data_IF_330628241029
#
_entry.id   IF_330628241029
#
_cell.length_a   1.000
_cell.length_b   1.000
_cell.length_c   1.000
_cell.angle_alpha   90.00
_cell.angle_beta   90.00
_cell.angle_gamma   90.00
#
_symmetry.space_group_name_H-M   'P 1'
#
loop_
_entity.id
_entity.type
_entity.pdbx_description
1 polymer ?
#
# COMPACT_ATOMS: atom_id res chain seq x y z
N UNK A 1 3.92 25.77 -5.63
CA UNK A 1 3.17 24.77 -5.06
C UNK A 1 4.49 23.71 -4.57
N UNK A 2 4.83 23.93 -2.76
CA UNK A 2 5.84 23.66 -2.25
C UNK A 2 5.47 21.81 -2.51
N UNK A 3 5.37 20.99 -3.00
CA UNK A 3 5.00 19.44 -2.34
C UNK A 3 6.61 18.64 -2.53
N UNK A 4 6.55 17.75 -0.79
CA UNK A 4 7.51 17.27 -0.59
C UNK A 4 7.20 16.10 0.47
N UNK A 5 8.41 15.74 0.96
CA UNK A 5 8.51 14.58 1.43
C UNK A 5 9.75 13.91 1.58
N UNK A 6 9.49 12.46 2.32
CA UNK A 6 8.49 12.21 3.45
C UNK A 6 9.10 12.58 4.51
N UNK A 7 8.20 13.50 5.49
CA UNK A 7 8.56 13.33 6.95
C UNK A 7 8.14 12.22 7.36
N UNK A 8 8.68 12.28 8.86
CA UNK A 8 8.80 11.20 9.55
C UNK A 8 7.68 11.04 10.54
N UNK A 9 6.71 10.14 10.77
CA UNK A 9 5.55 10.43 12.08
C UNK A 9 5.99 10.40 13.32
N UNK A 10 7.43 10.10 13.64
CA UNK A 10 7.75 9.84 15.07
C UNK A 10 7.95 11.11 15.31
N UNK A 11 8.23 12.27 14.68
CA UNK A 11 8.53 13.56 14.55
C UNK A 11 7.31 14.86 14.90
N UNK A 12 6.19 13.85 14.59
CA UNK A 12 5.08 14.57 14.80
C UNK A 12 5.09 15.35 16.31
N UNK A 13 5.52 14.25 17.95
CA UNK A 13 5.70 15.07 19.03
C UNK A 13 6.25 16.16 19.17
N UNK A 14 6.93 16.48 18.16
CA UNK A 14 8.19 17.72 17.94
C UNK A 14 7.84 18.84 17.55
N UNK A 15 6.84 18.75 16.64
CA UNK A 15 6.29 19.72 15.86
C UNK A 15 5.45 20.92 17.03
N UNK A 16 4.85 20.41 18.17
CA UNK A 16 4.27 21.08 18.73
C UNK A 16 2.76 21.16 18.63
N UNK A 17 1.76 22.17 19.21
CA UNK A 17 0.51 22.41 19.24
C UNK A 17 -0.05 22.79 17.11
N UNK A 18 1.24 23.73 17.28
CA UNK A 18 0.72 24.72 15.89
C UNK A 18 1.78 24.23 14.79
N UNK A 19 1.97 22.87 14.37
CA UNK A 19 2.89 22.94 13.17
C UNK A 19 2.88 23.56 12.27
N UNK A 20 1.76 24.23 11.27
CA UNK A 20 1.53 24.78 10.22
C UNK A 20 2.00 26.35 10.07
N UNK A 21 2.73 26.64 11.62
CA UNK A 21 3.03 27.79 11.83
C UNK A 21 5.10 28.20 11.50
N UNK A 22 5.38 26.76 11.44
CA UNK A 22 6.70 26.26 10.93
C UNK A 22 6.98 26.27 9.56
N UNK A 23 6.27 26.24 9.26
CA UNK A 23 5.79 26.15 7.77
C UNK A 23 5.65 27.63 7.37
N UNK A 24 4.96 28.60 7.68
CA UNK A 24 4.45 29.94 7.70
C UNK A 24 5.62 30.65 7.51
N UNK A 25 6.62 30.17 8.52
CA UNK A 25 7.90 31.24 8.63
C UNK A 25 8.97 31.22 7.03
N UNK A 26 8.65 29.78 6.93
CA UNK A 26 9.30 29.32 5.59
C UNK A 26 8.72 29.97 4.47
N UNK A 27 7.37 30.10 3.96
CA UNK A 27 6.73 30.85 3.23
C UNK A 27 5.22 30.75 3.41
N UNK A 28 4.80 32.63 3.63
CA UNK A 28 3.48 32.85 3.48
C UNK A 28 2.46 32.78 1.59
N UNK A 29 3.56 32.85 0.83
CA UNK A 29 3.23 33.22 -0.25
C UNK A 29 3.04 31.87 -1.55
N UNK A 30 3.88 30.76 -0.40
CA UNK A 30 3.81 29.40 -1.36
C UNK A 30 2.91 28.64 -0.73
N UNK A 31 2.13 27.55 -1.41
CA UNK A 31 1.33 26.72 -0.60
C UNK A 31 2.04 25.20 0.14
N UNK A 32 2.83 25.56 0.91
CA UNK A 32 3.94 23.97 1.15
C UNK A 32 2.60 22.84 1.47
N UNK A 33 2.92 21.53 1.42
CA UNK A 33 2.50 20.88 1.56
C UNK A 33 3.15 19.66 1.50
N UNK A 34 3.85 19.14 2.80
CA UNK A 34 4.57 17.59 2.79
C UNK A 34 3.92 16.65 3.87
N UNK A 35 4.15 15.50 2.71
CA UNK A 35 3.67 14.28 3.10
C UNK A 35 4.66 13.37 3.99
N UNK A 36 3.91 12.74 4.62
CA UNK A 36 4.54 11.62 5.33
C UNK A 36 5.09 10.73 5.28
N UNK A 37 5.79 9.63 5.94
CA UNK A 37 6.28 8.36 5.28
C UNK A 37 5.10 7.28 5.07
N UNK A 38 4.14 7.54 5.65
CA UNK A 38 3.10 6.51 5.36
C UNK A 38 2.01 7.22 4.24
N UNK A 39 2.39 8.14 3.44
CA UNK A 39 1.62 8.99 2.80
C UNK A 39 0.26 9.38 3.29
N UNK A 40 -0.89 8.90 3.88
CA UNK A 40 -1.54 8.83 4.57
C UNK A 40 -1.76 10.61 5.69
N UNK A 41 -0.98 11.03 6.27
CA UNK A 41 -0.90 12.23 6.37
C UNK A 41 -0.08 13.41 5.89
N UNK A 42 -0.88 14.59 5.74
CA UNK A 42 0.13 15.76 5.20
C UNK A 42 0.07 17.04 6.13
N UNK A 43 1.26 17.41 6.50
CA UNK A 43 1.99 18.58 7.03
C UNK A 43 1.84 19.78 6.11
N UNK A 44 1.06 21.16 6.36
CA UNK A 44 0.59 21.58 5.60
C UNK A 44 0.51 23.23 5.87
N UNK A 45 1.47 24.61 5.43
CA UNK A 45 1.17 25.59 5.94
C UNK A 45 -0.27 26.25 5.89
N UNK A 46 -0.46 27.19 6.05
CA UNK A 46 -1.49 28.02 6.30
C UNK A 46 -2.35 28.30 4.70
N UNK A 47 -1.68 28.59 3.90
CA UNK A 47 -1.85 28.87 1.86
C UNK A 47 -2.88 27.42 1.93
N UNK A 48 -1.55 26.57 2.18
CA UNK A 48 -1.87 25.08 1.19
C UNK A 48 -3.03 24.99 2.08
N UNK A 49 -3.78 25.00 3.31
CA UNK A 49 -4.74 24.59 3.61
C UNK A 49 -5.97 24.92 2.71
N UNK A 50 -5.88 26.68 3.18
CA UNK A 50 -6.77 27.87 2.71
C UNK A 50 -7.27 26.89 1.01
N UNK A 51 -6.11 27.22 0.07
CA UNK A 51 -6.06 26.67 -1.14
C UNK A 51 -7.15 25.33 -1.19
N UNK A 52 -6.51 24.67 -0.17
CA UNK A 52 -7.05 23.03 -0.32
C UNK A 52 -8.74 22.88 0.22
N UNK A 53 -9.18 24.12 0.40
CA UNK A 53 -10.55 24.37 0.63
C UNK A 53 -10.45 24.00 2.48
N UNK A 54 -9.68 24.29 2.95
CA UNK A 54 -9.40 23.97 4.67
C UNK A 54 -9.49 25.15 5.07
N UNK A 55 -10.80 25.75 5.96
CA UNK A 55 -11.03 27.12 6.48
C UNK A 55 -10.83 27.24 7.85
N UNK A 56 -10.91 28.15 8.59
CA UNK A 56 -10.75 28.68 10.10
C UNK A 56 -11.60 27.49 10.99
N UNK A 57 -12.89 27.36 9.92
CA UNK A 57 -14.21 27.01 10.57
C UNK A 57 -14.44 25.78 10.16
N UNK A 58 -13.83 24.81 9.50
CA UNK A 58 -13.69 23.96 8.42
C UNK A 58 -14.28 22.70 9.64
N UNK A 59 -15.57 21.97 9.12
CA UNK A 59 -15.58 20.87 9.90
C UNK A 59 -15.00 19.59 9.51
N UNK A 60 -15.16 18.75 10.41
CA UNK A 60 -14.68 17.74 9.95
C UNK A 60 -14.80 16.90 8.70
N UNK A 61 -14.23 16.34 7.42
CA UNK A 61 -14.23 15.78 6.39
C UNK A 61 -14.72 14.38 7.01
N UNK A 62 -16.01 13.86 6.63
CA UNK A 62 -16.52 12.11 6.40
C UNK A 62 -14.75 11.19 5.70
N UNK A 63 -14.31 10.43 6.90
CA UNK A 63 -13.31 9.72 6.32
C UNK A 63 -11.84 10.51 6.76
N UNK A 64 -11.88 11.43 7.13
CA UNK A 64 -10.59 12.01 7.23
C UNK A 64 -10.55 12.77 8.48
N UNK A 65 -9.18 13.34 8.70
CA UNK A 65 -9.16 14.20 10.39
C UNK A 65 -8.80 15.24 10.30
N UNK A 66 -8.93 16.55 10.29
CA UNK A 66 -8.24 17.73 10.60
C UNK A 66 -7.85 18.03 12.24
N UNK A 67 -6.65 17.83 12.61
CA UNK A 67 -5.95 18.18 13.38
C UNK A 67 -5.76 19.27 14.06
N UNK A 68 -6.19 19.85 15.23
CA UNK A 68 -6.77 21.24 15.84
C UNK A 68 -5.75 21.61 16.82
N UNK A 69 -5.13 22.91 16.94
CA UNK A 69 -4.70 23.69 18.10
C UNK A 69 -5.84 23.47 19.42
N UNK A 70 -5.49 23.09 20.45
CA UNK A 70 -6.36 22.72 21.22
C UNK A 70 -6.71 24.01 22.20
N UNK A 71 -5.86 24.72 22.16
CA UNK A 71 -6.12 26.61 22.68
C UNK A 71 -6.92 27.06 21.95
N UNK A 72 -7.18 26.57 20.54
CA UNK A 72 -8.06 27.73 20.06
C UNK A 72 -8.71 27.43 18.91
N UNK A 73 -8.63 25.59 18.69
CA UNK A 73 -9.85 24.94 17.80
C UNK A 73 -9.37 25.18 16.73
N UNK A 74 -8.64 26.29 16.28
CA UNK A 74 -8.23 26.09 14.78
C UNK A 74 -7.49 24.94 13.58
N UNK A 75 -7.19 24.69 12.79
CA UNK A 75 -6.71 23.44 12.14
C UNK A 75 -5.09 24.08 11.96
N UNK A 76 -4.35 22.98 12.97
CA UNK A 76 -2.84 23.34 13.18
C UNK A 76 -1.58 23.10 11.96
N UNK A 77 -2.65 22.56 10.80
CA UNK A 77 -1.71 22.02 9.47
C UNK A 77 -1.70 20.31 9.54
N UNK A 78 -1.48 19.51 10.43
CA UNK A 78 -1.82 18.40 10.29
C UNK A 78 -3.08 18.05 9.60
N UNK A 79 -3.34 16.89 8.18
CA UNK A 79 -3.97 16.25 7.90
C UNK A 79 -4.00 14.82 7.61
N UNK A 80 -5.11 14.23 8.02
CA UNK A 80 -5.44 12.93 7.71
C UNK A 80 -6.07 12.64 6.49
N UNK A 81 -5.85 11.22 5.64
CA UNK A 81 -6.87 11.04 5.17
C UNK A 81 -7.73 11.82 4.11
N UNK A 82 -8.42 11.50 3.94
CA UNK A 82 -9.74 12.50 3.49
C UNK A 82 -9.48 13.80 3.00
N UNK A 83 -9.38 14.29 4.64
CA UNK A 83 -9.19 16.05 4.58
C UNK A 83 -7.91 16.53 3.82
N UNK A 84 -6.74 15.55 3.70
CA UNK A 84 -5.36 15.96 2.77
C UNK A 84 -5.79 15.88 1.40
N UNK A 85 -7.03 15.65 0.84
CA UNK A 85 -7.66 15.70 -0.44
C UNK A 85 -7.11 17.23 -1.06
N UNK A 86 -8.28 18.04 -0.81
CA UNK A 86 -7.90 19.56 -1.56
C UNK A 86 -6.32 19.94 -1.54
N UNK A 87 -6.11 19.64 -0.23
CA UNK A 87 -4.41 20.15 -0.17
C UNK A 87 -3.57 19.12 -1.64
N UNK A 88 -3.80 18.04 -1.88
CA UNK A 88 -3.19 17.04 -3.19
C UNK A 88 -3.17 17.50 -4.07
N UNK A 89 -4.54 17.84 -4.18
CA UNK A 89 -5.11 18.51 -5.87
C UNK A 89 -4.20 19.60 -6.10
N UNK A 90 -3.85 20.48 -5.27
CA UNK A 90 -2.47 21.57 -5.76
C UNK A 90 -1.41 21.19 -6.39
N UNK A 91 -1.39 19.92 -6.13
CA UNK A 91 0.15 19.29 -6.91
C UNK A 91 -0.34 18.92 -8.32
N UNK A 92 -0.39 19.64 -9.50
CA UNK A 92 -0.77 18.80 -10.26
C UNK A 92 0.65 18.46 -11.41
N UNK A 93 0.52 17.69 -11.80
CA UNK A 93 1.90 16.59 -12.94
C UNK A 93 1.12 16.93 -14.28
N UNK A 94 2.64 17.60 -14.92
CA UNK A 94 2.18 17.47 -16.40
C UNK A 94 1.64 16.18 -17.36
N UNK A 95 1.56 15.66 -18.32
CA UNK A 95 1.45 14.51 -18.94
C UNK A 95 3.15 14.04 -19.73
N UNK A 96 4.32 14.92 -19.54
CA UNK A 96 5.42 15.40 -19.89
C UNK A 96 5.99 14.66 -18.43
N UNK A 97 5.61 15.23 -17.03
CA UNK A 97 6.12 14.69 -15.72
C UNK A 97 5.85 13.20 -15.74
N UNK A 98 4.72 12.67 -16.08
CA UNK A 98 4.12 11.65 -15.88
C UNK A 98 4.97 10.42 -16.67
N UNK A 99 4.88 11.00 -18.25
CA UNK A 99 5.84 10.21 -19.30
C UNK A 99 6.75 9.57 -18.49
N UNK A 100 7.82 10.89 -17.99
CA UNK A 100 9.34 10.73 -17.96
C UNK A 100 9.82 10.01 -16.65
N UNK A 101 8.22 9.91 -15.36
CA UNK A 101 9.03 9.31 -14.24
C UNK A 101 8.23 7.73 -14.77
N UNK A 102 7.33 7.38 -15.65
CA UNK A 102 7.19 6.46 -16.31
C UNK A 102 8.32 5.44 -16.83
N UNK A 103 9.08 5.91 -17.51
CA UNK A 103 9.97 5.81 -18.07
C UNK A 103 11.44 5.61 -17.07
N UNK A 104 11.20 6.49 -16.33
CA UNK A 104 12.67 6.15 -14.90
C UNK A 104 11.98 5.24 -14.19
N UNK A 105 11.01 5.24 -13.64
CA UNK A 105 10.32 3.34 -13.05
C UNK A 105 10.30 2.62 -13.49
N UNK A 106 10.56 2.62 -15.06
CA UNK A 106 10.31 1.37 -15.43
C UNK A 106 12.22 0.94 -15.34
N UNK A 107 12.74 1.64 -15.85
CA UNK A 107 14.36 1.50 -15.65
C UNK A 107 14.53 1.08 -14.18
N UNK A 108 14.27 1.58 -13.60
CA UNK A 108 14.65 1.44 -11.74
C UNK A 108 14.29 -0.13 -11.50
N UNK A 109 13.24 -0.32 -11.77
CA UNK A 109 12.41 -1.56 -11.24
C UNK A 109 13.25 -2.75 -12.46
N UNK A 110 13.57 -2.62 -13.46
CA UNK A 110 13.98 -3.63 -13.91
C UNK A 110 15.94 -3.83 -13.33
N UNK A 111 16.10 -2.68 -13.06
CA UNK A 111 17.54 -2.93 -12.53
C UNK A 111 17.49 -3.24 -11.29
N UNK A 112 16.50 -3.72 -10.58
CA UNK A 112 16.13 -4.61 -9.44
C UNK A 112 15.77 -5.92 -9.73
N UNK A 113 15.80 -6.40 -10.43
CA UNK A 113 14.98 -7.29 -11.01
C UNK A 113 13.53 -7.72 -11.22
N UNK A 114 12.87 -6.44 -10.97
CA UNK A 114 11.30 -6.96 -11.40
C UNK A 114 11.04 -6.98 -12.33
N UNK A 115 10.30 -7.86 -12.97
CA UNK A 115 9.36 -8.31 -14.42
C UNK A 115 8.09 -7.80 -14.43
N UNK A 116 7.57 -8.03 -13.07
CA UNK A 116 6.22 -7.75 -13.02
C UNK A 116 5.64 -6.93 -11.97
N UNK A 117 4.58 -5.61 -11.44
CA UNK A 117 4.13 -5.29 -10.58
C UNK A 117 2.84 -4.74 -10.62
N UNK A 118 2.54 -4.31 -9.68
CA UNK A 118 1.32 -3.81 -9.16
C UNK A 118 0.84 -2.93 -9.07
N UNK A 119 0.49 -1.47 -9.70
CA UNK A 119 -0.03 -0.33 -9.29
C UNK A 119 -1.26 -0.59 -8.29
N UNK A 120 -1.13 0.18 -7.16
CA UNK A 120 -2.48 -0.01 -6.56
C UNK A 120 -2.98 0.76 -6.81
N UNK A 121 -2.52 1.87 -7.22
CA UNK A 121 -3.50 3.89 -7.26
C UNK A 121 -3.25 4.23 -8.24
N UNK A 122 -4.06 3.23 -9.15
CA UNK A 122 -4.09 4.10 -10.85
C UNK A 122 -4.97 4.94 -10.79
N UNK A 123 -4.83 6.36 -11.04
CA UNK A 123 -5.39 7.36 -11.41
C UNK A 123 -5.59 7.08 -12.97
N UNK A 124 -6.90 7.71 -13.77
CA UNK A 124 -6.88 7.72 -15.02
C UNK A 124 -5.40 8.49 -15.63
N UNK A 125 -5.02 9.59 -15.31
CA UNK A 125 -4.07 10.63 -15.57
C UNK A 125 -2.44 9.59 -15.62
N UNK A 126 -2.67 8.68 -14.55
CA UNK A 126 -1.36 7.88 -14.60
C UNK A 126 -1.49 6.58 -15.62
N UNK A 127 -2.66 5.90 -16.14
CA UNK A 127 -2.69 5.11 -17.16
C UNK A 127 -2.68 5.61 -18.73
N UNK A 128 -2.86 7.05 -18.53
CA UNK A 128 -2.37 7.54 -20.02
C UNK A 128 -0.89 7.49 -20.12
N UNK A 129 -0.19 7.76 -18.99
CA UNK A 129 1.22 7.71 -19.44
C UNK A 129 1.90 6.26 -19.40
N UNK A 130 1.37 5.17 -18.06
CA UNK A 130 1.72 3.83 -18.51
C UNK A 130 1.15 3.55 -20.18
N UNK A 131 0.23 3.46 -20.40
CA UNK A 131 -0.54 3.08 -22.15
C UNK A 131 0.35 3.94 -23.04
N UNK A 132 0.84 5.28 -22.59
CA UNK A 132 1.70 5.79 -23.83
C UNK A 132 3.89 5.27 -24.05
N UNK A 133 4.03 5.22 -22.12
CA UNK A 133 5.19 4.48 -22.17
C UNK A 133 4.93 2.91 -22.95
N UNK A 134 4.24 1.96 -22.84
CA UNK A 134 3.53 0.81 -23.37
C UNK A 134 3.51 0.77 -25.05
N UNK A 135 2.82 1.18 -25.23
CA UNK A 135 2.83 1.80 -26.85
C UNK A 135 3.94 2.24 -27.26
N UNK A 136 5.13 2.40 -27.14
CA UNK A 136 6.47 3.18 -27.49
C UNK A 136 7.31 1.82 -27.01
N UNK A 137 6.81 0.71 -26.61
CA UNK A 137 7.84 -0.13 -26.45
C UNK A 137 8.58 0.20 -24.82
N UNK A 138 8.24 1.33 -24.31
CA UNK A 138 9.26 1.57 -23.14
C UNK A 138 8.77 0.92 -21.96
N UNK A 139 7.41 0.22 -22.06
CA UNK A 139 7.11 -0.26 -21.06
C UNK A 139 7.68 -2.00 -20.85
N UNK A 140 8.68 -2.56 -20.18
CA UNK A 140 9.29 -3.48 -20.20
C UNK A 140 9.22 -4.23 -18.86
N UNK A 141 7.48 -3.86 -18.45
CA UNK A 141 7.24 -4.93 -17.53
C UNK A 141 5.84 -5.32 -17.48
N UNK A 142 5.35 -6.32 -16.64
CA UNK A 142 3.99 -6.84 -16.65
C UNK A 142 3.28 -6.27 -15.63
N UNK A 143 2.17 -5.53 -16.32
CA UNK A 143 1.98 -4.61 -14.87
C UNK A 143 -0.12 -4.96 -14.89
N UNK A 144 -0.10 -5.20 -13.46
CA UNK A 144 -1.86 -5.07 -13.11
C UNK A 144 -2.06 -3.68 -12.69
N UNK A 145 -3.00 -2.61 -13.48
CA UNK A 145 -3.38 -1.81 -12.42
C UNK A 145 -4.74 -1.65 -11.82
N UNK A 146 -4.66 -1.28 -10.66
CA UNK A 146 -5.94 -1.31 -9.62
C UNK A 146 -6.51 0.00 -9.64
N UNK A 147 -7.27 0.20 -10.51
CA UNK A 147 -8.13 1.78 -10.60
C UNK A 147 -8.75 1.75 -9.32
N UNK A 148 -8.80 2.90 -8.88
CA UNK A 148 -9.12 3.58 -7.25
C UNK A 148 -10.59 3.70 -7.57
N UNK A 149 -11.22 2.80 -6.92
CA UNK A 149 -12.39 3.24 -7.45
C UNK A 149 -13.39 4.86 -6.18
N UNK A 150 -12.01 4.68 -4.72
CA UNK A 150 -13.16 5.62 -3.90
C UNK A 150 -11.60 5.73 -2.43
N UNK A 151 -11.56 6.54 -2.14
CA UNK A 151 -10.53 6.70 -1.45
C UNK A 151 -10.09 8.10 -1.19
N UNK A 152 -8.43 7.99 -0.77
CA UNK A 152 -8.13 9.75 -0.14
C UNK A 152 -7.47 10.12 -1.32
N UNK A 153 -7.95 10.03 -2.35
CA UNK A 153 -7.12 10.44 -3.79
C UNK A 153 -8.60 10.61 -4.47
N UNK A 154 -9.83 10.79 -4.09
CA UNK A 154 -10.94 10.50 -4.89
C UNK A 154 -11.88 11.09 -4.34
N UNK A 155 -12.45 12.57 -4.77
CA UNK A 155 -13.06 13.20 -3.95
C UNK A 155 -15.16 12.82 -3.77
N UNK A 156 -15.24 11.94 -5.49
CA UNK A 156 -16.30 11.02 -5.12
C UNK A 156 -16.11 9.64 -5.51
N UNK A 157 -16.62 8.81 -5.21
CA UNK A 157 -16.78 7.41 -6.21
C UNK A 157 -16.67 7.44 -7.07
N UNK A 158 -15.91 6.48 -8.18
CA UNK A 158 -15.64 6.39 -9.69
C UNK A 158 -17.05 5.47 -9.70
N UNK A 159 -17.57 6.00 -10.93
CA UNK A 159 -18.84 5.10 -11.15
C UNK A 159 -18.10 3.51 -12.01
N UNK A 160 -19.06 2.81 -11.20
CA UNK A 160 -19.08 1.31 -12.09
C UNK A 160 -18.82 1.01 -13.41
N UNK A 161 -19.33 1.70 -14.38
CA UNK A 161 -19.01 1.98 -16.14
C UNK A 161 -17.78 2.74 -16.46
N UNK A 162 -17.12 3.89 -15.86
CA UNK A 162 -16.14 4.19 -15.71
C UNK A 162 -14.95 3.68 -15.68
N UNK A 163 -15.25 3.13 -14.50
CA UNK A 163 -14.31 1.45 -14.53
C UNK A 163 -13.92 0.67 -15.60
N UNK A 164 -15.26 0.33 -16.13
CA UNK A 164 -15.22 -0.33 -16.94
C UNK A 164 -14.80 -0.15 -18.69
N UNK A 165 -14.74 1.32 -18.53
CA UNK A 165 -14.09 2.12 -19.78
C UNK A 165 -12.44 2.15 -19.75
N UNK A 166 -12.48 2.79 -18.26
CA UNK A 166 -10.78 2.27 -18.22
C UNK A 166 -10.07 1.06 -18.76
N UNK A 167 -10.78 -0.16 -17.85
CA UNK A 167 -10.52 -1.16 -17.98
C UNK A 167 -10.22 -1.49 -19.06
N UNK A 168 -11.10 -1.05 -20.69
CA UNK A 168 -11.56 -1.69 -21.79
C UNK A 168 -10.31 -0.84 -22.26
N UNK A 169 -10.06 0.76 -22.20
CA UNK A 169 -9.30 1.34 -22.89
C UNK A 169 -8.09 1.13 -22.55
N UNK A 170 -7.67 0.66 -21.42
CA UNK A 170 -5.76 0.58 -20.91
C UNK A 170 -5.57 -0.94 -21.29
N UNK A 171 -6.17 -2.02 -20.49
CA UNK A 171 -6.02 -3.31 -20.94
C UNK A 171 -5.29 -3.82 -22.18
N UNK A 172 -4.28 -4.12 -22.12
CA UNK A 172 -3.66 -4.91 -23.64
C UNK A 172 -2.80 -6.12 -23.00
N UNK A 173 -2.07 -6.19 -23.62
CA UNK A 173 -0.98 -7.55 -23.50
C UNK A 173 -0.02 -7.67 -22.90
N UNK A 174 0.48 -6.13 -22.37
CA UNK A 174 1.39 -5.93 -20.41
C UNK A 174 0.76 -5.41 -19.69
N UNK A 175 -0.43 -4.70 -19.92
CA UNK A 175 -1.73 -3.85 -19.01
C UNK A 175 -2.92 -4.31 -18.76
N UNK A 176 -2.98 -4.93 -17.09
CA UNK A 176 -4.24 -5.65 -17.20
C UNK A 176 -4.98 -4.59 -16.15
N UNK A 177 -6.03 -3.77 -16.44
CA UNK A 177 -6.95 -3.01 -15.15
C UNK A 177 -8.25 -3.57 -15.05
N UNK A 178 -8.39 -4.61 -15.01
CA UNK A 178 -9.22 -5.71 -14.47
C UNK A 178 -9.73 -5.77 -12.98
N UNK A 179 -8.82 -4.22 -12.47
CA UNK A 179 -8.49 -4.82 -11.04
C UNK A 179 -9.32 -3.43 -10.82
N UNK A 180 -9.50 -3.21 -9.15
CA UNK A 180 -10.09 -2.45 -8.61
C UNK A 180 -9.50 -1.48 -6.76
N UNK A 181 -9.14 -0.62 -6.37
CA UNK A 181 -8.47 -0.32 -5.32
C UNK A 181 -9.96 0.63 -4.40
N UNK A 182 -9.76 -0.21 -3.59
CA UNK A 182 -10.51 0.45 -1.63
C UNK A 182 -9.27 0.75 -0.62
N UNK A 183 -10.15 1.70 -0.07
CA UNK A 183 -9.29 1.41 1.38
C UNK A 183 -10.44 1.82 2.33
N UNK A 184 -9.87 0.57 3.52
CA UNK A 184 -10.74 0.42 4.49
C UNK A 184 -10.28 1.53 5.10
N UNK A 185 -9.44 1.01 6.00
CA UNK A 185 -9.30 2.34 6.85
C UNK A 185 -7.81 3.20 6.65
N UNK A 186 -7.21 3.90 6.94
CA UNK A 186 -6.23 4.33 7.67
C UNK A 186 -4.76 3.46 8.49
N UNK A 187 -4.29 4.55 9.28
CA UNK A 187 -2.64 3.87 9.71
C UNK A 187 -2.81 4.05 11.31
N UNK A 188 -1.93 3.15 11.95
CA UNK A 188 -2.79 3.26 13.17
C UNK A 188 -1.81 4.47 13.85
N UNK A 189 -0.79 4.72 13.20
CA UNK A 189 -0.11 6.50 14.32
C UNK A 189 -1.29 6.98 13.58
N UNK A 190 -1.86 7.61 13.14
CA UNK A 190 -3.24 8.41 12.80
C UNK A 190 -4.37 8.51 13.42
N UNK A 191 -4.58 7.17 14.40
CA UNK A 191 -5.52 6.62 15.06
C UNK A 191 -6.65 6.12 14.03
N UNK A 192 -6.09 5.96 12.87
CA UNK A 192 -7.51 5.94 11.60
C UNK A 192 -7.19 4.60 11.13
N UNK A 193 -6.44 3.60 11.73
CA UNK A 193 -6.65 2.20 11.54
C UNK A 193 -7.62 1.76 12.17
N UNK A 194 -8.67 0.91 11.67
CA UNK A 194 -9.94 0.42 12.22
C UNK A 194 -9.55 -1.26 13.26
N UNK A 195 -9.53 -1.05 14.83
CA UNK A 195 -9.64 -1.71 15.45
C UNK A 195 -10.56 -2.66 16.14
N UNK A 196 -10.89 -3.62 16.74
CA UNK A 196 -11.50 -4.18 17.45
C UNK A 196 -11.35 -3.82 19.10
N UNK A 197 -10.20 -3.78 19.25
CA UNK A 197 -9.73 -3.05 20.51
C UNK A 197 -9.27 -1.97 20.71
N UNK A 198 -9.49 -0.72 21.31
CA UNK A 198 -9.25 0.36 21.62
C UNK A 198 -7.71 0.66 21.19
N UNK A 199 -7.39 2.06 20.67
CA UNK A 199 -6.03 2.24 20.80
C UNK A 199 -5.43 2.60 22.44
N UNK A 200 -4.70 2.89 23.06
CA UNK A 200 -3.64 3.22 24.05
C UNK A 200 -4.47 4.71 24.64
N UNK A 201 -5.47 4.80 25.50
CA UNK A 201 -6.12 6.01 26.34
C UNK A 201 -4.42 7.09 26.54
N UNK A 202 -3.09 6.61 26.95
CA UNK A 202 -1.96 6.81 27.21
C UNK A 202 -1.67 8.03 25.52
N UNK A 203 -1.96 7.60 24.38
CA UNK A 203 -2.08 8.22 23.15
C UNK A 203 -2.82 9.64 22.52
N UNK A 204 -3.46 9.70 23.71
CA UNK A 204 -4.64 10.70 23.88
C UNK A 204 -5.95 10.10 23.27
N UNK A 205 -5.84 9.00 22.99
CA UNK A 205 -7.18 8.47 22.68
C UNK A 205 -8.39 8.38 23.52
N UNK A 206 -9.59 8.85 22.77
CA UNK A 206 -10.56 8.56 24.15
C UNK A 206 -11.44 6.98 24.05
N UNK A 207 -10.69 6.29 25.51
CA UNK A 207 -11.43 4.71 24.98
C UNK A 207 -13.24 4.97 25.08
N UNK A 208 -13.84 6.05 25.53
CA UNK A 208 -15.39 6.07 25.79
C UNK A 208 -16.26 6.16 24.68
N UNK A 209 -15.44 7.19 23.53
CA UNK A 209 -15.89 6.76 22.09
C UNK A 209 -15.90 6.00 21.06
N UNK A 210 -15.18 4.90 21.78
CA UNK A 210 -14.75 3.91 20.92
C UNK A 210 -15.57 2.96 20.10
N UNK A 211 -15.58 3.28 19.19
CA UNK A 211 -16.23 2.22 18.36
C UNK A 211 -15.60 2.05 16.75
N UNK A 212 -15.33 0.11 16.57
CA UNK A 212 -14.33 -0.18 15.48
C UNK A 212 -14.70 0.03 14.59
N UNK A 213 -15.84 0.85 13.86
CA UNK A 213 -16.35 0.88 12.55
C UNK A 213 -16.37 2.46 12.48
N UNK A 214 -15.99 2.86 13.54
CA UNK A 214 -15.50 4.83 13.11
C UNK A 214 -15.32 5.06 12.61
N UNK A 215 -13.54 4.51 12.15
CA UNK A 215 -12.79 4.75 11.65
C UNK A 215 -12.97 3.89 10.11
N UNK A 216 -13.82 3.31 9.36
CA UNK A 216 -13.97 2.50 8.23
C UNK A 216 -13.81 3.65 7.58
N UNK A 217 -13.73 3.52 6.63
CA UNK A 217 -13.54 4.90 4.91
C UNK A 217 -14.86 4.49 4.27
N UNK A 218 -15.41 3.25 4.43
CA UNK A 218 -16.14 2.30 3.27
C UNK A 218 -17.70 1.78 4.64
N UNK A 219 -18.55 2.22 4.74
CA UNK A 219 -19.34 1.50 5.89
C UNK A 219 -19.34 -0.19 5.53
N UNK A 220 -19.69 -0.82 6.00
CA UNK A 220 -19.80 -2.18 5.83
C UNK A 220 -21.06 -2.60 5.23
N UNK A 221 -22.01 -2.43 5.05
CA UNK A 221 -23.05 -2.42 4.13
C UNK A 221 -22.63 -1.94 2.56
N UNK A 222 -22.18 -0.70 2.31
CA UNK A 222 -21.50 0.22 1.30
C UNK A 222 -20.29 -0.87 0.79
N UNK A 223 -19.77 -1.39 1.49
CA UNK A 223 -18.80 -2.45 1.54
C UNK A 223 -18.81 -3.91 0.29
N UNK A 224 -19.86 -4.02 1.45
CA UNK A 224 -20.60 -5.46 1.01
C UNK A 224 -21.03 -4.87 -0.66
N UNK A 225 -21.65 -4.30 -0.95
CA UNK A 225 -22.39 -3.80 -2.00
C UNK A 225 -21.20 -3.19 -2.90
N UNK A 226 -19.92 -3.25 -2.64
CA UNK A 226 -19.28 -2.52 -3.73
C UNK A 226 -18.71 -3.63 -3.93
N UNK A 227 -17.71 -4.69 -3.33
CA UNK A 227 -17.21 -5.77 -3.62
C UNK A 227 -18.31 -6.99 -4.30
N UNK A 228 -19.49 -6.75 -4.14
CA UNK A 228 -20.13 -7.68 -4.52
C UNK A 228 -20.41 -7.25 -6.29
N UNK A 229 -20.76 -6.20 -6.55
CA UNK A 229 -20.28 -4.92 -7.70
C UNK A 229 -19.77 -5.64 -8.30
N UNK A 230 -18.40 -5.17 -8.23
CA UNK A 230 -16.97 -5.35 -8.96
C UNK A 230 -16.76 -6.70 -9.32
N UNK A 231 -17.28 -7.52 -7.90
CA UNK A 231 -16.52 -9.41 -8.71
C UNK A 231 -17.66 -9.14 -9.81
N UNK A 232 -18.87 -9.31 -9.83
CA UNK A 232 -19.61 -9.12 -10.33
C UNK A 232 -19.14 -9.02 -12.03
N UNK A 233 -18.36 -7.81 -12.32
CA UNK A 233 -18.00 -7.38 -13.16
C UNK A 233 -16.69 -7.70 -13.06
N UNK A 234 -16.42 -8.35 -13.38
CA UNK A 234 -14.60 -9.41 -13.20
C UNK A 234 -13.75 -8.40 -12.51
N UNK A 235 -14.00 -7.65 -11.67
CA UNK A 235 -12.70 -6.86 -11.45
C UNK A 235 -12.26 -7.62 -10.07
N UNK A 236 -10.97 -7.47 -10.24
CA UNK A 236 -10.26 -8.22 -9.05
C UNK A 236 -10.40 -6.76 -7.85
N UNK A 237 -10.48 -7.14 -6.37
CA UNK A 237 -10.25 -5.80 -5.90
C UNK A 237 -9.74 -5.69 -4.41
N UNK A 238 -8.85 -5.28 -4.37
CA UNK A 238 -7.61 -4.38 -3.45
C UNK A 238 -8.07 -3.93 -2.47
N UNK A 239 -7.87 -3.98 -1.10
CA UNK A 239 -8.58 -3.25 -0.05
C UNK A 239 -7.11 -3.03 0.75
N UNK A 240 -6.87 -2.03 1.06
CA UNK A 240 -5.86 -1.61 2.17
C UNK A 240 -6.67 -1.85 3.57
N UNK A 241 -6.13 -2.55 4.11
CA UNK A 241 -6.73 -2.94 5.63
C UNK A 241 -5.53 -3.32 6.73
N UNK A 242 -5.33 -2.44 7.34
CA UNK A 242 -4.44 -2.05 8.72
C UNK A 242 -4.88 -3.21 9.94
N UNK A 243 -5.95 -2.50 10.07
CA UNK A 243 -6.47 -2.71 11.54
C UNK A 243 -7.13 -4.20 11.36
N UNK A 244 -7.44 -5.05 12.48
CA UNK A 244 -8.00 -6.53 12.43
C UNK A 244 -9.46 -6.26 12.53
N UNK A 245 -10.26 -4.93 12.54
CA UNK A 245 -12.05 -4.95 12.09
C UNK A 245 -11.85 -4.35 10.73
N UNK A 246 -11.18 -3.80 10.24
CA UNK A 246 -10.86 -3.27 8.74
C UNK A 246 -10.43 -4.92 7.84
N UNK A 247 -9.44 -5.47 8.32
CA UNK A 247 -9.70 -6.62 7.39
C UNK A 247 -10.42 -7.88 7.88
N UNK A 248 -11.16 -7.89 8.80
CA UNK A 248 -12.51 -8.64 9.03
C UNK A 248 -13.24 -7.94 7.95
N UNK A 249 -14.19 -6.92 7.85
CA UNK A 249 -14.95 -6.61 6.88
C UNK A 249 -14.21 -6.82 5.97
N UNK A 250 -13.20 -6.32 5.45
CA UNK A 250 -13.08 -6.89 4.20
C UNK A 250 -13.43 -8.57 3.42
N UNK A 251 -13.05 -9.21 4.59
CA UNK A 251 -13.18 -10.61 4.04
C UNK A 251 -14.40 -11.26 4.44
N UNK A 252 -15.36 -10.05 5.25
CA UNK A 252 -16.86 -10.35 5.02
C UNK A 252 -16.90 -9.82 3.84
N UNK A 253 -16.91 -9.17 2.95
CA UNK A 253 -17.56 -8.54 1.66
C UNK A 253 -17.46 -9.19 1.06
N UNK A 254 -15.93 -10.49 0.90
CA UNK A 254 -15.61 -11.19 0.17
C UNK A 254 -16.59 -12.21 0.20
N UNK A 255 -16.95 -12.75 1.14
CA UNK A 255 -17.83 -13.89 1.50
C UNK A 255 -19.25 -13.64 1.02
N UNK A 256 -19.78 -12.37 1.80
CA UNK A 256 -20.80 -12.17 0.61
C UNK A 256 -20.71 -12.22 -0.81
N UNK A 257 -19.97 -11.28 -1.39
CA UNK A 257 -19.46 -11.45 -2.66
C UNK A 257 -19.71 -13.06 -3.07
N UNK A 258 -18.82 -13.87 -3.05
CA UNK A 258 -18.71 -15.31 -3.21
C UNK A 258 -20.26 -15.67 -2.87
N UNK A 259 -20.71 -15.35 -1.98
CA UNK A 259 -22.23 -16.10 -1.83
C UNK A 259 -23.02 -15.79 -2.38
N UNK A 260 -23.50 -14.71 -2.74
CA UNK A 260 -24.09 -13.63 -4.11
C UNK A 260 -23.95 -14.16 -5.50
N UNK A 261 -22.74 -14.30 -6.09
CA UNK A 261 -22.25 -14.06 -7.52
C UNK A 261 -22.23 -16.26 -7.60
N UNK A 262 -21.45 -16.56 -6.43
CA UNK A 262 -20.94 -17.87 -6.75
C UNK A 262 -19.41 -18.22 -7.51
N UNK A 263 -18.92 -16.95 -7.46
CA UNK A 263 -17.80 -17.00 -8.07
C UNK A 263 -16.94 -16.84 -7.21
N UNK A 264 -15.73 -17.63 -7.29
CA UNK A 264 -15.00 -18.18 -6.90
C UNK A 264 -13.32 -18.28 -7.47
N UNK A 265 -13.24 -17.66 -9.04
CA UNK A 265 -12.21 -17.36 -9.32
C UNK A 265 -10.99 -15.99 -9.25
N UNK A 266 -12.00 -14.69 -8.78
CA UNK A 266 -11.35 -13.96 -8.69
C UNK A 266 -10.62 -13.82 -7.33
N UNK A 267 -9.52 -13.32 -7.37
CA UNK A 267 -8.60 -13.52 -6.04
C UNK A 267 -8.23 -12.29 -5.29
N UNK A 268 -9.92 -11.77 -4.49
CA UNK A 268 -9.55 -10.64 -4.02
C UNK A 268 -8.41 -10.53 -2.98
N UNK A 269 -7.66 -9.30 -2.75
CA UNK A 269 -6.88 -9.05 -1.88
C UNK A 269 -6.68 -7.97 -0.74
N UNK A 270 -6.48 -8.46 0.17
CA UNK A 270 -6.31 -7.72 1.89
C UNK A 270 -4.86 -7.44 1.97
N UNK A 271 -4.95 -6.31 1.26
CA UNK A 271 -3.35 -5.17 1.58
C UNK A 271 -2.86 -5.01 2.65
N UNK A 272 -1.45 -5.35 2.89
CA UNK A 272 -1.07 -5.07 3.97
C UNK A 272 -0.89 -6.04 5.28
N UNK A 273 -2.31 -6.41 5.10
CA UNK A 273 -2.37 -7.47 6.40
C UNK A 273 -1.76 -7.24 7.30
N UNK A 274 -1.39 -6.30 7.97
CA UNK A 274 -0.78 -6.04 9.27
C UNK A 274 -0.98 -7.20 10.70
N UNK A 275 -2.66 -6.31 10.96
CA UNK A 275 -3.03 -7.35 12.24
C UNK A 275 -4.19 -7.75 11.66
N UNK A 276 -3.85 -9.33 11.52
CA UNK A 276 -4.58 -10.68 11.21
C UNK A 276 -5.62 -11.19 12.22
N UNK A 277 -6.62 -11.15 12.48
CA UNK A 277 -6.86 -11.79 13.85
C UNK A 277 -6.89 -13.12 14.06
N UNK A 278 -6.65 -14.19 15.06
CA UNK A 278 -6.60 -15.42 14.89
C UNK A 278 -7.34 -16.19 14.08
N UNK A 279 -9.31 -15.51 14.57
CA UNK A 279 -10.25 -16.42 13.53
C UNK A 279 -10.78 -15.96 11.97
N UNK A 280 -9.32 -15.32 11.85
CA UNK A 280 -9.54 -14.68 10.46
C UNK A 280 -8.51 -15.39 9.49
N UNK A 281 -7.69 -16.25 10.00
CA UNK A 281 -6.58 -16.54 9.26
C UNK A 281 -7.17 -17.61 8.88
N UNK A 282 -7.53 -18.79 8.93
CA UNK A 282 -8.34 -19.68 7.81
C UNK A 282 -9.66 -19.17 6.64
N UNK A 283 -9.65 -18.09 6.50
CA UNK A 283 -11.06 -17.18 5.82
C UNK A 283 -10.06 -17.11 4.50
N UNK A 284 -8.95 -16.60 4.91
CA UNK A 284 -7.88 -16.44 3.34
C UNK A 284 -8.21 -17.39 2.50
N UNK A 285 -7.52 -18.40 3.03
CA UNK A 285 -7.83 -20.16 2.16
C UNK A 285 -9.41 -19.76 1.66
N UNK A 286 -10.47 -20.17 2.50
CA UNK A 286 -11.83 -20.74 2.67
C UNK A 286 -12.30 -19.50 1.22
N UNK A 287 -12.25 -18.46 1.43
CA UNK A 287 -12.47 -17.79 0.42
C UNK A 287 -11.97 -17.35 -1.40
N UNK A 288 -10.92 -17.65 -1.29
CA UNK A 288 -9.72 -17.82 -2.08
C UNK A 288 -9.31 -16.37 -2.02
N UNK A 289 -9.32 -15.82 -0.43
CA UNK A 289 -8.62 -14.18 -0.96
C UNK A 289 -7.22 -14.28 -0.61
N UNK A 290 -5.92 -13.08 -1.24
CA UNK A 290 -5.18 -13.02 -0.54
C UNK A 290 -4.58 -12.21 0.09
N UNK A 291 -3.54 -12.57 0.97
CA UNK A 291 -2.77 -11.78 1.89
C UNK A 291 -1.51 -11.34 1.18
N UNK A 292 -1.81 -9.46 0.68
CA UNK A 292 -0.80 -9.23 0.34
C UNK A 292 0.37 -8.69 1.51
N UNK A 293 1.48 -9.18 1.34
CA UNK A 293 2.61 -8.62 2.61
C UNK A 293 3.52 -7.61 2.53
N UNK A 294 3.75 -6.76 3.06
CA UNK A 294 4.62 -5.47 2.89
C UNK A 294 6.02 -5.73 4.10
N UNK A 295 7.08 -6.67 3.58
CA UNK A 295 8.14 -7.07 4.33
C UNK A 295 8.91 -5.70 4.97
N UNK A 296 9.40 -5.03 4.35
CA UNK A 296 9.95 -4.15 4.19
C UNK A 296 9.47 -3.04 5.72
N UNK A 297 8.72 -3.34 6.42
CA UNK A 297 7.63 -2.67 7.10
C UNK A 297 8.48 -3.68 8.48
N UNK A 298 8.71 -5.10 8.72
CA UNK A 298 8.82 -6.35 9.18
C UNK A 298 9.85 -5.81 10.64
N UNK A 299 10.51 -4.94 10.79
CA UNK A 299 11.78 -4.54 11.61
C UNK A 299 11.52 -3.20 12.21
N UNK A 300 12.33 -3.40 13.58
CA UNK A 300 11.95 -2.13 14.08
C UNK A 300 12.60 -0.80 13.79
N UNK A 301 11.77 0.59 13.66
CA UNK A 301 12.21 1.59 12.53
C UNK A 301 10.86 2.65 13.25
N UNK A 302 11.17 3.43 12.36
CA UNK A 302 10.47 4.87 12.92
C UNK A 302 8.68 4.63 13.31
N UNK A 303 8.78 4.21 11.97
CA UNK A 303 7.22 3.40 12.27
C UNK A 303 6.70 2.71 12.52
N UNK A 304 7.67 1.68 13.66
CA UNK A 304 7.43 0.41 14.49
C UNK A 304 7.11 1.30 15.65
N UNK A 305 8.02 2.35 15.78
CA UNK A 305 8.21 2.87 17.22
C UNK A 305 6.57 3.88 17.11
N UNK A 306 6.41 4.79 16.36
CA UNK A 306 5.03 5.35 16.22
C UNK A 306 3.82 4.56 16.21
N UNK A 307 3.74 3.26 16.09
CA UNK A 307 2.76 2.16 16.11
C UNK A 307 2.78 1.96 17.37
N UNK A 308 3.76 1.43 18.02
CA UNK A 308 4.12 1.15 19.68
C UNK A 308 3.34 2.21 20.50
N UNK A 309 3.78 3.32 20.44
CA UNK A 309 2.93 4.54 20.87
C UNK A 309 1.41 4.55 21.14
N UNK A 310 0.94 4.23 20.11
CA UNK A 310 -0.42 4.01 19.73
C UNK A 310 -0.86 3.15 19.93
N UNK A 311 -0.34 1.29 20.09
CA UNK A 311 -1.22 -0.02 20.37
C UNK A 311 -0.27 -0.61 21.49
N UNK A 312 0.78 0.23 21.81
CA UNK A 312 1.58 -0.98 22.56
C UNK A 312 2.34 -2.16 22.06
N UNK A 313 3.73 -2.47 22.99
CA UNK A 313 4.35 -3.65 22.32
C UNK A 313 4.09 -4.89 22.33
N UNK A 314 2.83 -5.35 22.87
CA UNK A 314 2.06 -6.74 23.07
C UNK A 314 1.75 -7.06 21.42
N UNK A 315 0.57 -5.69 21.08
CA UNK A 315 -0.07 -5.79 20.11
C UNK A 315 0.67 -5.84 18.67
N UNK A 316 1.61 -5.62 18.88
CA UNK A 316 3.12 -5.61 17.25
C UNK A 316 3.60 -7.02 17.70
N UNK A 317 3.53 -7.92 18.66
CA UNK A 317 4.06 -8.97 18.70
C UNK A 317 2.81 -9.71 17.59
N UNK A 318 2.05 -9.36 17.35
CA UNK A 318 1.08 -10.38 16.59
C UNK A 318 0.94 -9.46 15.47
N UNK A 319 1.78 -8.48 14.66
CA UNK A 319 1.64 -7.95 13.97
C UNK A 319 2.17 -8.96 12.50
N UNK A 320 1.67 -8.86 11.44
CA UNK A 320 2.61 -9.45 9.83
C UNK A 320 3.04 -11.10 10.18
N UNK A 321 1.41 -11.41 10.48
CA UNK A 321 1.66 -12.78 10.63
C UNK A 321 1.84 -14.02 9.35
N UNK A 322 2.97 -13.84 8.50
CA UNK A 322 3.25 -14.30 7.88
C UNK A 322 3.26 -15.86 8.04
N UNK A 323 3.81 -16.87 9.07
CA UNK A 323 4.14 -17.65 9.75
C UNK A 323 2.53 -18.45 9.62
N UNK A 324 1.65 -17.89 10.54
CA UNK A 324 0.32 -18.22 10.68
C UNK A 324 -0.92 -18.47 9.67
N UNK A 325 -0.25 -17.60 8.75
CA UNK A 325 -1.54 -17.05 7.44
C UNK A 325 -0.51 -18.65 6.72
N UNK A 326 0.61 -18.60 6.60
CA UNK A 326 1.23 -19.64 5.51
C UNK A 326 0.41 -21.19 5.81
N UNK A 327 0.78 -21.13 7.19
CA UNK A 327 0.43 -22.44 8.08
C UNK A 327 -1.24 -23.28 7.61
N UNK A 328 -2.39 -21.64 8.02
CA UNK A 328 -3.42 -21.56 7.47
C UNK A 328 -3.76 -22.13 5.58
N UNK A 329 -2.82 -22.15 5.33
CA UNK A 329 -2.87 -22.03 3.38
C UNK A 329 -3.02 -20.87 3.06
N UNK A 330 -3.03 -19.67 3.57
CA UNK A 330 -3.04 -18.55 2.37
C UNK A 330 -2.63 -18.51 1.30
N UNK A 331 -3.09 -18.02 0.41
CA UNK A 331 -1.75 -17.23 -0.48
C UNK A 331 -1.48 -16.06 -0.36
N UNK A 332 -0.05 -16.29 -0.25
CA UNK A 332 0.51 -14.74 0.59
C UNK A 332 1.12 -13.97 -0.83
N UNK A 333 1.16 -12.75 -1.62
CA UNK A 333 1.51 -12.23 -2.53
C UNK A 333 2.82 -10.92 -1.73
N UNK A 334 3.86 -11.20 -2.24
CA UNK A 334 4.90 -10.11 -1.71
C UNK A 334 4.54 -8.25 -2.62
N UNK A 335 4.44 -7.10 -1.61
CA UNK A 335 4.47 -5.98 -1.82
C UNK A 335 5.68 -5.00 -1.67
N UNK A 336 6.27 -4.58 -2.06
CA UNK A 336 7.11 -3.13 -1.16
C UNK A 336 6.42 -2.16 -1.01
N UNK A 337 5.27 -1.76 -1.61
CA UNK A 337 4.07 -0.46 -0.93
C UNK A 337 5.28 0.69 -1.35
N UNK A 338 6.29 0.51 -1.94
CA UNK A 338 6.72 1.91 -2.15
C UNK A 338 6.45 2.42 -2.80
N UNK A 339 6.07 3.90 -2.98
CA UNK A 339 6.86 4.76 -2.13
C UNK A 339 6.78 4.97 -0.85
N UNK A 340 5.39 4.41 0.07
CA UNK A 340 4.91 4.50 0.95
C UNK A 340 5.59 4.05 2.45
N UNK A 341 6.25 4.18 3.24
CA UNK A 341 6.95 3.50 4.76
C UNK A 341 7.93 2.68 4.06
N UNK A 342 8.62 3.21 2.85
CA UNK A 342 9.69 2.12 2.05
C UNK A 342 10.63 3.13 1.19
N UNK A 343 12.27 3.45 1.79
CA UNK A 343 12.79 4.19 1.03
C UNK A 343 13.09 3.94 -0.52
N UNK A 344 12.95 2.49 -0.72
CA UNK A 344 12.98 2.03 -2.39
C UNK A 344 12.20 0.81 -2.26
N UNK A 345 12.64 0.31 -3.70
CA UNK A 345 11.27 -1.18 -4.15
C UNK A 345 12.35 -2.22 -3.84
N UNK A 346 12.77 -2.13 -3.58
CA UNK A 346 14.32 -2.50 -3.62
C UNK A 346 13.77 -4.35 -3.13
N UNK A 347 13.37 -5.52 -4.04
CA UNK A 347 12.74 -6.50 -3.20
C UNK A 347 13.82 -7.68 -2.11
N UNK A 348 15.01 -7.17 -2.32
CA UNK A 348 16.06 -8.76 -1.22
C UNK A 348 15.94 -7.66 0.23
N UNK A 349 15.86 -6.49 0.53
CA UNK A 349 15.72 -6.19 1.67
C UNK A 349 14.48 -6.54 2.49
N UNK A 350 13.70 -6.43 1.43
CA UNK A 350 11.95 -7.04 1.91
C UNK A 350 12.20 -9.37 1.86
N UNK A 351 12.93 -9.65 1.09
CA UNK A 351 13.14 -11.34 0.96
C UNK A 351 13.77 -11.39 3.02
N UNK A 352 15.17 -10.28 2.77
CA UNK A 352 15.76 -10.88 4.07
C UNK A 352 14.93 -10.55 5.51
N UNK A 353 14.11 -9.30 5.53
CA UNK A 353 13.15 -8.76 6.68
C UNK A 353 12.05 -10.56 6.63
N UNK A 354 11.50 -10.69 5.54
CA UNK A 354 11.01 -11.96 5.91
C UNK A 354 11.69 -13.26 6.67
N UNK A 355 12.85 -13.39 6.29
CA UNK A 355 13.82 -14.52 6.78
C UNK A 355 14.12 -14.41 8.20
N UNK A 356 14.12 -13.41 9.06
CA UNK A 356 15.42 -12.68 9.53
C UNK A 356 13.83 -12.25 10.95
N UNK A 357 13.09 -10.97 10.11
CA UNK A 357 12.19 -10.09 11.15
C UNK A 357 13.50 -8.62 11.82
N UNK A 358 14.54 -8.87 10.91
CA UNK A 358 15.42 -7.68 11.02
C UNK A 358 15.84 -6.66 10.23
N UNK A 359 16.35 -5.53 10.22
CA UNK A 359 16.71 -4.90 9.16
C UNK A 359 18.28 -5.40 8.74
N UNK A 360 18.00 -5.39 7.11
CA UNK A 360 18.86 -6.02 6.72
C UNK A 360 20.47 -5.34 6.59
N UNK A 361 19.89 -3.73 6.36
CA UNK A 361 21.13 -2.92 5.85
C UNK A 361 21.71 -2.63 7.29
N UNK A 362 20.95 -2.91 8.50
CA UNK A 362 21.62 -2.59 9.85
C UNK A 362 21.43 -1.12 10.31
N UNK A 363 20.86 -0.85 9.59
CA UNK A 363 20.67 0.74 10.55
C UNK A 363 19.13 0.85 11.96
N UNK A 364 18.87 -0.09 11.97
CA UNK A 364 17.72 -0.58 13.52
C UNK A 364 18.23 -1.78 13.85
N UNK A 365 18.45 -1.85 14.60
CA UNK A 365 18.52 -3.11 15.53
C UNK A 365 17.75 -3.46 16.43
N UNK A 366 17.66 -4.93 16.82
CA UNK A 366 16.16 -5.58 17.00
C UNK A 366 15.65 -6.66 16.81
N UNK A 367 14.30 -7.51 16.46
CA UNK A 367 13.54 -8.11 15.94
C UNK A 367 11.86 -7.32 16.20
N UNK A 368 10.86 -8.07 15.64
CA UNK A 368 9.51 -7.83 16.08
C UNK A 368 8.68 -9.23 15.35
N UNK A 369 8.53 -9.79 16.35
CA UNK A 369 7.42 -11.33 15.62
C UNK A 369 8.53 -12.00 15.27
N UNK A 370 9.49 -12.39 15.82
CA UNK A 370 10.52 -13.19 15.52
C UNK A 370 10.20 -14.60 14.85
N UNK A 371 9.39 -15.05 15.63
CA UNK A 371 8.33 -16.23 15.39
C UNK A 371 7.95 -16.30 14.43
N UNK A 372 7.08 -15.40 13.73
CA UNK A 372 6.99 -14.75 12.23
C UNK A 372 7.66 -15.24 10.96
N UNK A 373 8.99 -15.24 11.37
CA UNK A 373 9.96 -15.59 10.54
C UNK A 373 9.86 -16.91 9.27
N UNK A 374 9.99 -17.08 8.40
CA UNK A 374 10.12 -17.92 7.09
C UNK A 374 10.95 -18.52 6.49
N UNK A 375 11.27 -19.87 5.98
CA UNK A 375 12.69 -19.86 5.68
C UNK A 375 12.55 -19.56 3.91
N UNK A 376 13.68 -19.36 3.62
CA UNK A 376 13.97 -19.24 1.87
C UNK A 376 12.98 -19.62 0.47
N UNK A 377 12.78 -21.13 0.58
CA UNK A 377 12.02 -21.68 -0.03
C UNK A 377 10.58 -21.58 0.26
N UNK A 378 10.27 -20.97 1.01
CA UNK A 378 8.49 -20.38 2.04
C UNK A 378 8.64 -19.04 0.63
N UNK A 379 9.58 -17.85 1.30
CA UNK A 379 9.66 -16.94 0.71
C UNK A 379 9.50 -16.85 -0.68
N UNK A 380 10.46 -17.56 -1.34
CA UNK A 380 10.76 -17.24 -2.72
C UNK A 380 9.51 -17.32 -3.51
N UNK A 381 8.52 -18.09 -3.40
CA UNK A 381 7.14 -18.36 -4.23
C UNK A 381 6.42 -16.65 -4.36
N UNK A 382 6.47 -16.04 -3.19
CA UNK A 382 5.75 -14.66 -3.05
C UNK A 382 5.77 -13.93 -3.98
N UNK A 383 7.67 -13.68 -4.24
CA UNK A 383 7.93 -13.15 -4.91
C UNK A 383 8.21 -13.33 -6.71
N UNK A 384 7.66 -14.93 -7.08
CA UNK A 384 7.39 -15.18 -8.72
C UNK A 384 5.91 -15.73 -8.54
N UNK A 385 6.01 -17.13 -8.63
CA UNK A 385 4.45 -17.45 -9.08
C UNK A 385 3.28 -16.81 -8.42
N UNK A 386 3.70 -16.83 -6.99
CA UNK A 386 2.34 -16.11 -6.55
C UNK A 386 1.84 -14.82 -6.53
N UNK A 387 2.75 -14.14 -7.04
CA UNK A 387 2.89 -12.65 -7.50
C UNK A 387 2.39 -12.99 -8.99
N UNK A 388 2.68 -13.61 -9.81
CA UNK A 388 1.88 -13.88 -11.34
C UNK A 388 0.86 -14.47 -11.36
N UNK A 389 0.17 -15.11 -10.15
CA UNK A 389 -1.41 -15.51 -9.54
C UNK A 389 -2.30 -14.15 -9.23
N UNK A 390 -1.79 -13.77 -8.26
CA UNK A 390 -2.08 -12.56 -8.31
C UNK A 390 -2.85 -11.32 -9.15
N UNK A 391 -1.49 -11.37 -10.26
CA UNK A 391 -2.10 -10.84 -11.16
C UNK A 391 -2.25 -11.36 -12.52
N UNK A 392 -3.10 -12.54 -12.51
CA UNK A 392 -3.93 -13.53 -12.94
C UNK A 392 -3.03 -13.72 -14.15
N UNK A 393 -1.33 -14.35 -14.13
CA UNK A 393 -0.68 -14.19 -14.88
C UNK A 393 0.31 -15.70 -14.75
N UNK A 394 0.40 -16.51 -14.16
CA UNK A 394 0.46 -17.57 -13.88
C UNK A 394 0.33 -18.72 -14.61
N UNK A 395 -0.22 -18.59 -15.92
CA UNK A 395 -0.16 -19.38 -17.31
C UNK A 395 0.81 -18.67 -18.33
N UNK A 396 1.42 -17.18 -18.13
CA UNK A 396 2.15 -16.65 -18.85
C UNK A 396 3.64 -16.36 -18.30
N UNK A 397 3.72 -16.36 -17.14
CA UNK A 397 4.70 -15.98 -16.32
C UNK A 397 5.02 -16.56 -14.87
N UNK A 398 6.07 -15.79 -14.24
CA UNK A 398 6.25 -16.04 -12.35
C UNK A 398 6.90 -17.97 -12.09
N UNK A 399 7.33 -19.05 -13.38
CA UNK A 399 8.19 -19.59 -13.28
C UNK A 399 9.16 -20.21 -14.81
N UNK A 400 9.85 -20.55 -14.64
CA UNK A 400 10.40 -20.93 -15.44
C UNK A 400 9.97 -22.49 -16.27
N UNK A 401 8.96 -22.65 -17.23
CA UNK A 401 8.38 -24.01 -17.67
C UNK A 401 7.89 -23.65 -19.48
N UNK A 402 8.07 -24.45 -19.89
CA UNK A 402 7.90 -24.24 -21.43
C UNK A 402 6.19 -23.96 -21.76
N UNK A 403 6.49 -23.22 -22.47
CA UNK A 403 4.86 -22.52 -22.57
C UNK A 403 4.72 -20.94 -22.46
N UNK A 404 5.63 -20.33 -21.04
CA UNK A 404 5.51 -19.59 -20.55
C UNK A 404 7.04 -18.08 -21.02
N UNK A 405 6.68 -16.69 -20.79
CA UNK A 405 7.53 -16.14 -21.51
C UNK A 405 8.61 -15.99 -20.86
N UNK A 406 9.82 -16.64 -21.38
CA UNK A 406 11.03 -15.59 -20.66
C UNK A 406 11.46 -14.39 -19.91
N UNK A 407 10.67 -15.08 -18.60
CA UNK A 407 11.26 -13.40 -17.15
C UNK A 407 11.75 -13.93 -16.71
N UNK A 408 13.17 -13.60 -16.16
CA UNK A 408 13.99 -14.43 -15.54
C UNK A 408 14.85 -13.52 -15.26
N UNK A 409 15.43 -13.07 -13.77
CA UNK A 409 16.89 -12.45 -13.39
C UNK A 409 18.20 -13.55 -13.25
N UNK A 410 19.40 -12.83 -13.68
CA UNK A 410 20.75 -13.64 -12.96
C UNK A 410 21.27 -12.91 -11.88
N UNK A 411 21.74 -13.00 -10.85
CA UNK A 411 21.84 -12.57 -9.78
C UNK A 411 23.56 -13.03 -9.62
N UNK A 412 24.08 -11.77 -8.79
CA UNK A 412 25.40 -12.10 -8.78
C UNK A 412 26.23 -13.50 -7.83
N UNK A 413 24.76 -13.86 -6.69
CA UNK A 413 25.18 -14.80 -5.78
C UNK A 413 24.21 -15.94 -6.00
N UNK A 414 24.16 -17.25 -5.67
CA UNK A 414 23.18 -18.19 -5.04
C UNK A 414 22.84 -17.87 -3.33
N UNK A 415 21.89 -17.45 -3.27
CA UNK A 415 20.79 -16.80 -2.48
C UNK A 415 20.73 -18.21 -1.71
N UNK A 416 21.12 -19.68 -2.13
CA UNK A 416 20.83 -20.83 -1.08
C UNK A 416 22.09 -20.60 -0.59
N UNK A 417 22.91 -20.37 -0.27
CA UNK A 417 24.87 -20.31 0.08
C UNK A 417 24.50 -18.95 0.67
N UNK A 418 23.92 -18.30 1.40
CA UNK A 418 23.68 -16.96 1.95
C UNK A 418 23.45 -16.77 2.99
N UNK A 419 23.89 -15.72 4.23
CA UNK A 419 23.09 -15.39 4.89
C UNK A 419 22.15 -14.25 4.83
N UNK A 420 20.81 -14.20 5.72
CA UNK A 420 19.72 -13.49 5.67
C UNK A 420 20.15 -11.97 5.47
N UNK A 421 21.62 -11.40 5.77
CA UNK A 421 22.26 -10.19 5.55
C UNK A 421 22.23 -9.97 4.42
N UNK A 422 23.56 -11.14 3.93
CA UNK A 422 23.79 -10.89 2.60
C UNK A 422 22.81 -10.92 1.19
N UNK A 423 21.51 -11.64 1.71
CA UNK A 423 20.12 -11.42 0.82
C UNK A 423 20.10 -10.33 0.56
N UNK A 424 19.98 -9.53 1.96
CA UNK A 424 19.72 -7.98 1.43
C UNK A 424 20.22 -7.29 0.83
N UNK A 425 21.38 -7.54 0.50
CA UNK A 425 21.88 -7.15 -0.32
C UNK A 425 22.62 -7.54 -1.12
N UNK A 426 21.69 -8.15 -1.92
CA UNK A 426 21.89 -9.10 -3.62
C UNK A 426 21.94 -7.83 -4.69
N UNK A 427 22.91 -8.20 -5.74
CA UNK A 427 22.36 -7.12 -6.78
C UNK A 427 22.31 -8.42 -8.17
N UNK A 428 21.62 -7.67 -9.14
CA UNK A 428 20.74 -8.28 -10.52
C UNK A 428 22.17 -7.99 -10.97
N UNK A 429 22.61 -8.51 -12.04
CA UNK A 429 23.41 -8.58 -12.91
C UNK A 429 22.65 -8.55 -14.37
N UNK A 430 21.62 -9.46 -14.70
CA UNK A 430 20.58 -9.47 -15.86
C UNK A 430 19.33 -9.29 -14.90
N UNK A 431 18.60 -8.71 -16.30
CA UNK A 431 17.25 -9.04 -16.14
C UNK A 431 16.81 -9.06 -17.76
N UNK A 432 15.65 -10.28 -17.79
CA UNK A 432 15.31 -10.44 -18.71
C UNK A 432 13.43 -10.57 -18.67
N UNK A 433 13.40 -9.68 -19.74
CA UNK A 433 11.56 -9.54 -19.86
C UNK A 433 11.17 -9.85 -21.72
N UNK A 434 10.29 -10.81 -21.35
CA UNK A 434 10.16 -11.70 -22.66
C UNK A 434 11.28 -12.10 -23.55
N UNK A 435 11.95 -12.67 -22.87
CA UNK A 435 13.59 -13.38 -23.84
C UNK A 435 14.30 -12.23 -24.27
N UNK A 436 14.10 -10.90 -23.64
CA UNK A 436 14.65 -9.99 -23.72
C UNK A 436 16.00 -9.30 -23.23
N UNK A 437 16.87 -9.08 -23.22
CA UNK A 437 17.69 -8.23 -21.82
C UNK A 437 16.94 -6.64 -21.80
N UNK A 438 16.16 -6.61 -20.47
CA UNK A 438 16.06 -5.36 -20.30
C UNK A 438 16.88 -4.24 -18.82
N UNK A 439 18.02 -5.15 -18.72
CA UNK A 439 18.71 -4.64 -17.51
C UNK A 439 20.30 -5.18 -17.67
N UNK A 440 21.22 -4.84 -18.04
CA UNK A 440 22.69 -5.69 -17.42
C UNK A 440 23.63 -4.56 -16.65
N UNK A 441 24.11 -4.97 -15.68
CA UNK A 441 24.56 -4.35 -14.48
C UNK A 441 26.16 -4.19 -15.29
#
# INVERSE_FOLDING_TARGET
VVFGGPWRLDMRQQMGSNPREVLDQISCIHPIILQDTSQHILWCNTLAMRLGGISKDASDIAGGVIERDCSTGEPNGILAEAAGNGPRQLNKRTSEQLETASRTFNKYFNSLGITSFKEPMALEADMFAYKAADDRGDLTLHMAAHLVREGPLTVEAIPYDKLEEMRDRFSNGNIRASFAKLFLDGVAPGHTASFVEPYLASSGYDLASHDPDSTLLITPEELNKTVTELDRRGFVTKMHAVGDNAIRKGLDAIEVARHVNGNYTLRHEIAHSVFVADQDLSRFKQLNAVAEVSPKLWFPNAATSAQIQVLGKDRLKKSHRIRDLLEASAELTYASDWPASAPDANPWTGLAGMLSRQDALGYFEGTIASDQAISLSQALPLFTINGARSLGMEHETGSLSVGKWADFIVLTNDLTTQSWQEIGLTKVETTVWKGCIVYSN
#
